data_IF_680211270935
#
_entry.id   IF_680211270935
#
_cell.length_a   1.000
_cell.length_b   1.000
_cell.length_c   1.000
_cell.angle_alpha   90.00
_cell.angle_beta   90.00
_cell.angle_gamma   90.00
#
_symmetry.space_group_name_H-M   'P 1'
#
loop_
_entity.id
_entity.type
_entity.pdbx_description
1 polymer ?
#
# COMPACT_ATOMS: atom_id res chain seq x y z
N UNK A 1 -0.43 7.47 -3.68
CA UNK A 1 -0.96 7.16 -4.93
C UNK A 1 -3.00 7.52 -4.36
N UNK A 2 -3.42 7.57 -5.65
CA UNK A 2 -4.85 8.07 -5.47
C UNK A 2 -5.61 6.74 -5.56
N UNK A 3 -7.02 6.76 -4.68
CA UNK A 3 -7.53 5.44 -4.82
C UNK A 3 -8.09 5.17 -6.28
N UNK A 4 -8.84 6.39 -7.21
CA UNK A 4 -9.15 6.12 -8.66
C UNK A 4 -8.07 5.47 -9.19
N UNK A 5 -6.88 5.36 -8.96
CA UNK A 5 -6.10 5.11 -10.15
C UNK A 5 -6.08 3.30 -9.56
N UNK A 6 -6.11 3.10 -8.74
CA UNK A 6 -5.75 1.99 -7.83
C UNK A 6 -7.08 1.15 -8.13
N UNK A 7 -7.79 1.51 -8.65
CA UNK A 7 -9.47 1.08 -9.01
C UNK A 7 -9.21 0.20 -10.69
N UNK A 8 -8.65 0.90 -11.12
CA UNK A 8 -7.93 0.34 -12.51
C UNK A 8 -7.14 -1.00 -12.67
N UNK A 9 -6.68 -1.17 -11.30
CA UNK A 9 -5.77 -2.59 -11.24
C UNK A 9 -6.15 -3.42 -11.10
N UNK A 10 -6.54 -4.81 -11.79
CA UNK A 10 -6.96 -6.11 -11.52
C UNK A 10 -6.37 -6.33 -10.04
N UNK A 11 -6.93 -7.66 -9.41
CA UNK A 11 -6.66 -8.06 -8.06
C UNK A 11 -5.50 -8.82 -7.78
N UNK A 12 -4.88 -9.22 -8.92
CA UNK A 12 -3.09 -9.66 -8.80
C UNK A 12 -2.37 -8.71 -8.62
N UNK A 13 -2.43 -7.55 -9.58
CA UNK A 13 -1.79 -6.46 -9.87
C UNK A 13 -1.90 -5.72 -7.99
N UNK A 14 -3.18 -5.40 -7.83
CA UNK A 14 -2.95 -4.80 -6.60
C UNK A 14 -2.57 -5.57 -5.26
N UNK A 15 -2.14 -6.99 -5.24
CA UNK A 15 -1.73 -7.96 -4.24
C UNK A 15 -0.47 -7.61 -4.55
N UNK A 16 0.16 -7.26 -5.95
CA UNK A 16 1.70 -7.38 -5.84
C UNK A 16 2.06 -5.69 -5.96
N UNK A 17 1.37 -4.96 -5.91
CA UNK A 17 1.84 -3.49 -5.34
C UNK A 17 1.51 -3.47 -3.53
N UNK A 18 0.32 -4.36 -3.09
CA UNK A 18 0.64 -4.58 -1.80
C UNK A 18 1.95 -5.11 -0.97
N UNK A 19 2.25 -6.12 -1.59
CA UNK A 19 3.94 -6.56 -1.20
C UNK A 19 4.73 -5.08 -1.45
N UNK A 20 5.10 -4.62 -2.40
CA UNK A 20 6.08 -3.92 -2.83
C UNK A 20 5.80 -2.35 -1.38
N UNK A 21 4.65 -2.52 -1.78
CA UNK A 21 4.35 -1.13 -0.27
C UNK A 21 4.82 -1.67 0.91
N UNK A 22 4.43 -2.87 1.23
CA UNK A 22 4.73 -3.61 2.70
C UNK A 22 6.71 -3.70 2.67
N UNK A 23 7.46 -3.96 1.31
CA UNK A 23 8.47 -3.78 1.80
C UNK A 23 9.33 -2.64 2.05
N UNK A 24 8.22 -1.46 1.15
CA UNK A 24 9.18 -0.40 1.12
C UNK A 24 9.12 -0.03 2.72
N UNK A 25 7.95 -0.52 3.20
CA UNK A 25 7.70 0.15 4.19
C UNK A 25 8.56 -0.32 5.64
N UNK A 26 9.06 -1.49 5.56
CA UNK A 26 9.58 -2.29 6.46
C UNK A 26 11.27 -1.59 5.90
N UNK A 27 11.99 -1.26 4.93
CA UNK A 27 12.72 -0.61 4.63
C UNK A 27 12.73 0.65 5.19
N UNK A 28 11.75 1.30 5.18
CA UNK A 28 12.25 2.92 6.09
C UNK A 28 11.76 2.65 7.10
N UNK A 29 11.37 1.64 7.96
CA UNK A 29 11.41 1.70 9.26
C UNK A 29 12.81 1.36 10.21
N UNK A 30 13.58 0.51 8.98
CA UNK A 30 15.16 0.01 9.18
C UNK A 30 15.91 1.07 9.16
N UNK A 31 15.59 2.07 8.21
CA UNK A 31 16.55 3.51 8.07
C UNK A 31 16.17 3.92 9.20
N UNK A 32 14.90 4.45 9.27
CA UNK A 32 15.00 5.12 10.62
C UNK A 32 15.22 4.70 11.85
N UNK A 33 15.44 3.40 12.27
CA UNK A 33 16.07 2.77 14.06
C UNK A 33 17.26 3.18 13.07
N UNK A 34 17.94 2.94 12.34
CA UNK A 34 19.18 3.30 12.58
C UNK A 34 19.60 4.91 11.93
N UNK A 35 18.77 5.76 12.42
CA UNK A 35 19.02 7.08 11.84
C UNK A 35 19.64 7.67 10.64
N UNK A 36 19.33 6.48 9.74
CA UNK A 36 19.71 7.09 8.39
C UNK A 36 18.44 7.50 7.48
N UNK A 37 17.61 7.55 7.97
CA UNK A 37 16.34 8.37 7.40
C UNK A 37 16.21 9.81 7.76
N UNK A 38 16.22 10.58 6.69
CA UNK A 38 16.30 12.22 7.18
C UNK A 38 14.39 12.61 6.93
N UNK A 39 13.60 12.17 6.69
CA UNK A 39 12.33 12.50 6.37
C UNK A 39 11.16 11.39 6.77
N UNK A 40 10.94 11.08 8.13
CA UNK A 40 10.05 9.98 8.36
C UNK A 40 8.79 10.17 8.03
N UNK A 41 7.78 11.70 7.15
CA UNK A 41 6.96 11.26 6.26
C UNK A 41 6.53 10.29 5.46
N UNK A 42 7.63 10.01 5.02
CA UNK A 42 7.57 8.63 4.34
C UNK A 42 7.11 7.09 4.48
N UNK A 43 7.67 7.34 6.00
CA UNK A 43 6.53 6.28 6.69
C UNK A 43 4.97 6.40 6.47
N UNK A 44 4.75 7.54 7.04
CA UNK A 44 3.27 7.71 7.09
C UNK A 44 2.63 7.98 5.77
N UNK A 45 2.88 8.33 4.66
CA UNK A 45 2.87 8.39 3.42
C UNK A 45 2.39 6.94 3.09
N UNK A 46 3.83 6.15 2.93
CA UNK A 46 3.65 4.36 2.83
C UNK A 46 2.75 3.60 3.68
N UNK A 47 2.24 4.06 4.50
CA UNK A 47 1.13 3.50 5.60
C UNK A 47 -0.10 3.67 4.49
N UNK A 48 -0.49 4.66 4.17
CA UNK A 48 -1.91 4.95 3.76
C UNK A 48 -1.76 4.84 2.46
N UNK A 49 -0.71 4.60 1.92
CA UNK A 49 -0.68 3.69 0.02
C UNK A 49 -0.93 2.35 1.01
N UNK A 50 -0.12 2.08 1.88
CA UNK A 50 -0.89 0.45 2.40
C UNK A 50 -2.36 0.15 2.20
N UNK A 51 -3.12 1.21 3.01
CA UNK A 51 -4.35 1.40 3.78
C UNK A 51 -5.41 1.45 2.48
N UNK A 52 -4.83 2.01 1.44
CA UNK A 52 -5.94 2.58 -0.23
C UNK A 52 -5.64 1.17 -0.37
N UNK A 53 -4.32 0.76 -0.69
CA UNK A 53 -4.16 -0.86 -1.84
C UNK A 53 -5.37 -1.82 -0.97
N UNK A 54 -5.15 -2.33 0.44
CA UNK A 54 -6.20 -2.56 1.18
C UNK A 54 -7.51 -2.56 0.92
N UNK A 55 -8.27 -1.03 1.14
CA UNK A 55 -9.31 -0.92 0.79
C UNK A 55 -9.67 -1.11 -0.33
N UNK A 56 -9.08 -0.59 -1.61
CA UNK A 56 -9.58 -1.27 -2.82
C UNK A 56 -9.90 -2.89 -3.31
N UNK A 57 -8.82 -3.16 -2.60
CA UNK A 57 -8.79 -4.79 -2.65
C UNK A 57 -10.14 -5.55 -1.87
N UNK A 58 -10.04 -4.75 -1.05
CA UNK A 58 -11.40 -5.21 0.08
C UNK A 58 -12.89 -5.03 -0.99
N UNK A 59 -12.78 -3.83 -1.45
CA UNK A 59 -14.02 -3.48 -2.18
C UNK A 59 -13.91 -4.35 -3.23
N UNK A 60 -13.48 -4.50 -4.09
CA UNK A 60 -13.18 -5.34 -5.34
C UNK A 60 -13.78 -6.98 -5.06
N UNK A 61 -13.18 -7.62 -3.60
CA UNK A 61 -13.40 -8.59 -3.03
C UNK A 61 -15.10 -8.85 -2.76
N UNK A 62 -15.26 -8.14 -1.94
CA UNK A 62 -16.90 -8.02 -1.40
C UNK A 62 -17.79 -7.86 -2.90
N UNK A 63 -17.27 -7.09 -4.08
CA UNK A 63 -17.71 -6.64 -5.39
C UNK A 63 -18.12 -8.15 -5.60
N UNK A 64 -17.10 -8.83 -5.55
CA UNK A 64 -17.22 -10.36 -6.10
C UNK A 64 -18.15 -11.29 -5.60
N UNK A 65 -17.89 -11.18 -3.93
CA UNK A 65 -18.92 -12.23 -3.40
C UNK A 65 -20.28 -11.82 -3.91
N UNK A 66 -20.87 -10.56 -3.74
CA UNK A 66 -22.14 -9.65 -4.39
C UNK A 66 -22.80 -10.19 -5.46
N UNK A 67 -21.95 -10.54 -6.08
CA UNK A 67 -22.32 -10.99 -7.50
C UNK A 67 -22.52 -12.57 -8.02
#
# INVERSE_FOLDING_TARGET
MKTRELREYSHEELLVRLKEAKEELFNLRFQAATGQLDNTSRIVETKRDIARICTVIRELELSQEAS
#
